data_IF_078847646781
#
_entry.id   IF_078847646781
#
_cell.length_a   1.000
_cell.length_b   1.000
_cell.length_c   1.000
_cell.angle_alpha   90.00
_cell.angle_beta   90.00
_cell.angle_gamma   90.00
#
_symmetry.space_group_name_H-M   'P 1'
#
loop_
_entity.id
_entity.type
_entity.pdbx_description
1 polymer ?
#
# COMPACT_ATOMS: atom_id res chain seq x y z
N UNK A 1 -2.60 13.13 -12.09
CA UNK A 1 -3.00 11.89 -12.33
C UNK A 1 -2.82 11.35 -11.12
N UNK A 2 -3.57 10.89 -10.00
CA UNK A 2 -3.09 10.04 -8.85
C UNK A 2 -2.85 8.83 -8.99
N UNK A 3 -1.75 8.52 -8.09
CA UNK A 3 -1.66 6.71 -7.29
C UNK A 3 -2.06 6.16 -6.37
N UNK A 4 -2.15 5.03 -5.89
CA UNK A 4 -2.51 4.26 -5.50
C UNK A 4 -1.39 3.26 -5.39
N UNK A 5 -0.61 2.83 -4.39
CA UNK A 5 0.16 1.95 -4.93
C UNK A 5 -0.07 0.54 -4.40
N UNK A 6 -0.34 -0.49 -4.88
CA UNK A 6 -0.88 -2.28 -4.04
C UNK A 6 0.78 -2.76 -3.77
N UNK A 7 0.97 -3.07 -2.69
CA UNK A 7 1.67 -3.96 -2.41
C UNK A 7 1.79 -5.57 -2.08
N UNK A 8 2.30 -6.41 -2.99
CA UNK A 8 1.79 -7.64 -2.76
C UNK A 8 3.20 -8.81 -3.34
N UNK A 9 3.22 -9.88 -4.01
CA UNK A 9 4.27 -10.58 -4.45
C UNK A 9 3.79 -10.84 -6.46
N UNK A 10 2.43 -11.21 -6.61
CA UNK A 10 2.50 -11.09 -8.01
C UNK A 10 0.64 -9.73 -8.26
N UNK A 11 1.49 -8.45 -8.11
CA UNK A 11 -0.20 -7.72 -8.16
C UNK A 11 -0.81 -7.92 -8.92
N UNK A 12 -0.13 -8.01 -10.34
CA UNK A 12 -0.45 -7.70 -11.85
C UNK A 12 -1.57 -8.91 -12.09
N UNK A 13 -1.76 -10.31 -11.48
CA UNK A 13 -2.48 -11.18 -10.79
C UNK A 13 -3.61 -10.98 -10.59
N UNK A 14 -3.67 -9.93 -9.81
CA UNK A 14 -4.94 -9.66 -9.12
C UNK A 14 -6.31 -9.21 -9.18
N UNK A 15 -7.36 -9.77 -9.33
CA UNK A 15 -8.39 -9.13 -9.52
C UNK A 15 -8.90 -7.78 -9.30
N UNK A 16 -8.23 -7.45 -7.89
CA UNK A 16 -8.31 -5.59 -7.50
C UNK A 16 -7.86 -4.93 -8.34
N UNK A 17 -6.86 -5.41 -9.67
CA UNK A 17 -6.38 -4.27 -10.28
C UNK A 17 -7.16 -4.46 -11.62
N UNK A 18 -8.01 -5.45 -11.74
CA UNK A 18 -9.24 -4.87 -12.55
C UNK A 18 -10.35 -4.36 -12.27
N UNK A 19 -10.48 -4.54 -10.61
CA UNK A 19 -12.07 -4.18 -10.67
C UNK A 19 -11.41 -2.64 -9.98
N UNK A 20 -10.38 -2.17 -9.73
CA UNK A 20 -10.93 -0.98 -9.20
C UNK A 20 -10.94 0.27 -10.12
N UNK A 21 -10.22 -0.13 -11.04
CA UNK A 21 -11.40 1.27 -12.44
C UNK A 21 -12.60 1.15 -11.90
N UNK A 22 -13.26 0.21 -11.81
CA UNK A 22 -15.00 0.19 -11.51
C UNK A 22 -15.16 1.19 -10.00
N UNK A 23 -14.80 0.54 -9.42
CA UNK A 23 -14.72 0.91 -7.38
C UNK A 23 -14.31 2.67 -7.73
N UNK A 24 -13.63 2.81 -8.26
CA UNK A 24 -12.99 4.13 -8.63
C UNK A 24 -13.86 5.11 -8.91
N UNK A 25 -14.77 4.80 -10.01
CA UNK A 25 -15.73 5.82 -10.96
C UNK A 25 -16.72 5.52 -9.96
N UNK A 26 -17.81 4.71 -9.55
CA UNK A 26 -18.47 4.37 -8.46
C UNK A 26 -18.30 5.37 -7.36
N UNK A 27 -17.39 5.10 -6.97
CA UNK A 27 -16.87 6.17 -5.50
C UNK A 27 -16.70 7.82 -5.76
N UNK A 28 -16.72 7.93 -7.02
CA UNK A 28 -16.49 9.60 -7.44
C UNK A 28 -14.50 10.13 -7.33
N UNK A 29 -13.81 8.69 -6.79
CA UNK A 29 -12.16 9.24 -6.79
C UNK A 29 -11.34 9.34 -7.87
N UNK A 30 -12.20 10.37 -8.82
CA UNK A 30 -11.25 10.63 -10.00
C UNK A 30 -10.32 9.94 -10.36
N UNK A 31 -9.17 10.68 -11.17
CA UNK A 31 -8.56 9.68 -12.23
C UNK A 31 -7.04 9.29 -10.90
N UNK A 32 -7.25 8.00 -10.23
CA UNK A 32 -6.73 7.25 -9.46
C UNK A 32 -6.03 6.10 -9.98
N UNK A 33 -5.25 5.65 -10.50
CA UNK A 33 -4.67 4.13 -10.68
C UNK A 33 -4.32 3.23 -9.50
N UNK A 34 -4.65 1.95 -9.49
CA UNK A 34 -3.64 1.33 -8.49
C UNK A 34 -2.83 0.65 -9.28
N UNK A 35 -1.57 1.05 -8.49
CA UNK A 35 -0.03 0.36 -9.23
C UNK A 35 0.51 -0.57 -8.29
N UNK A 36 0.41 -1.79 -9.18
CA UNK A 36 1.04 -2.83 -8.90
C UNK A 36 2.69 -2.67 -7.89
N UNK A 37 3.34 -2.75 -7.21
CA UNK A 37 4.72 -2.61 -6.55
C UNK A 37 4.51 -4.73 -5.69
N UNK A 38 5.65 -4.91 -6.52
CA UNK A 38 5.97 -6.72 -6.63
C UNK A 38 7.19 -6.70 -5.25
N UNK A 39 6.91 -7.42 -4.48
CA UNK A 39 8.14 -7.55 -3.15
C UNK A 39 8.28 -8.90 -3.04
N UNK A 40 9.21 -9.53 -3.06
CA UNK A 40 9.20 -11.17 -2.67
C UNK A 40 8.95 -11.45 -1.15
N UNK A 41 8.59 -12.39 -0.88
CA UNK A 41 8.51 -12.89 0.08
C UNK A 41 9.25 -12.75 1.32
N UNK A 42 8.92 -11.92 2.48
CA UNK A 42 9.90 -11.86 3.53
C UNK A 42 11.29 -10.91 2.84
N UNK A 43 11.18 -9.64 2.07
CA UNK A 43 12.01 -8.51 1.54
C UNK A 43 12.43 -7.93 2.70
N UNK A 44 13.88 -7.72 2.41
CA UNK A 44 14.87 -7.18 3.43
C UNK A 44 13.98 -5.81 3.69
N UNK A 45 14.13 -5.50 5.27
CA UNK A 45 13.35 -4.43 5.90
C UNK A 45 13.78 -3.11 4.70
N UNK A 46 14.67 -2.96 4.32
CA UNK A 46 14.80 -1.62 3.56
C UNK A 46 14.11 -1.38 2.36
N UNK A 47 13.46 -2.66 1.35
CA UNK A 47 12.39 -2.53 0.85
C UNK A 47 11.37 -2.20 0.99
N UNK A 48 10.82 -2.70 2.15
CA UNK A 48 9.59 -1.94 3.04
C UNK A 48 9.44 -0.32 3.03
N UNK A 49 10.61 0.16 3.83
CA UNK A 49 11.05 1.69 3.70
C UNK A 49 10.76 2.40 2.89
N UNK A 50 11.87 2.17 1.74
CA UNK A 50 12.25 2.38 0.39
C UNK A 50 10.52 2.63 -0.48
N UNK A 51 9.67 1.49 0.03
CA UNK A 51 8.24 2.09 -1.03
C UNK A 51 7.44 2.95 0.04
N UNK A 52 7.18 2.61 1.44
CA UNK A 52 6.53 3.74 2.45
C UNK A 52 7.11 4.78 2.49
N UNK A 53 8.02 5.11 2.27
CA UNK A 53 8.90 6.81 1.84
C UNK A 53 8.84 7.38 0.52
N UNK A 54 8.75 6.68 -0.52
CA UNK A 54 8.37 6.80 -1.81
C UNK A 54 7.00 7.59 -2.02
N UNK A 55 5.93 6.59 -1.15
CA UNK A 55 4.24 6.62 -1.25
C UNK A 55 4.06 7.97 -0.50
N UNK A 56 5.25 8.13 1.05
CA UNK A 56 4.69 9.33 1.82
C UNK A 56 5.42 11.15 0.75
N UNK A 57 6.63 10.92 -0.26
CA UNK A 57 7.24 11.93 -0.31
C UNK A 57 6.87 12.20 -1.77
N UNK A 58 5.96 11.54 -2.41
CA UNK A 58 5.03 11.59 -3.91
C UNK A 58 3.92 11.96 -3.31
N UNK A 59 3.49 13.77 -3.77
CA UNK A 59 2.19 14.66 -3.71
C UNK A 59 1.36 14.11 -4.63
N UNK A 60 1.79 12.80 -5.86
CA UNK A 60 0.79 12.28 -6.57
C UNK A 60 0.44 10.84 -5.84
N UNK A 61 1.01 10.32 -5.01
CA UNK A 61 0.30 9.21 -4.36
C UNK A 61 -0.57 9.54 -3.28
N UNK A 62 -1.77 8.52 -2.93
CA UNK A 62 -2.83 9.02 -2.16
C UNK A 62 -2.32 7.53 -1.15
N UNK A 63 -1.89 6.83 -1.17
CA UNK A 63 -1.21 5.64 -0.45
C UNK A 63 -1.19 4.43 -0.87
N UNK A 64 -1.23 2.80 -0.17
CA UNK A 64 -1.25 2.01 -0.25
C UNK A 64 -2.06 1.05 0.08
N UNK A 65 -2.35 -0.43 -0.57
CA UNK A 65 -2.98 -1.16 -0.48
C UNK A 65 -1.96 -2.17 -0.31
N UNK A 66 -2.24 -3.28 1.16
CA UNK A 66 -1.10 -4.20 1.44
C UNK A 66 -1.83 -5.73 1.50
N UNK A 67 -1.51 -6.51 0.97
CA UNK A 67 -1.89 -7.86 1.20
C UNK A 67 -0.69 -8.77 1.64
N UNK A 68 0.21 -10.01 1.46
CA UNK A 68 0.70 -10.54 1.33
C UNK A 68 2.14 -10.15 2.53
N UNK A 69 2.55 -8.84 2.56
CA UNK A 69 3.26 -7.99 3.26
C UNK A 69 2.80 -7.37 4.38
N UNK A 70 1.84 -7.45 4.86
CA UNK A 70 0.93 -6.74 6.33
C UNK A 70 1.64 -6.32 7.60
N UNK A 71 2.13 -7.78 8.25
CA UNK A 71 2.97 -8.02 9.17
C UNK A 71 4.57 -7.24 8.56
N UNK A 72 5.15 -7.94 7.39
CA UNK A 72 6.47 -7.43 7.57
C UNK A 72 6.82 -5.97 7.33
N UNK A 73 5.69 -5.62 6.73
CA UNK A 73 5.91 -3.73 6.32
C UNK A 73 5.57 -3.18 7.54
N UNK A 74 4.44 -3.47 8.10
CA UNK A 74 3.96 -2.73 9.47
C UNK A 74 5.77 -3.03 10.53
N UNK A 75 5.75 -4.08 10.33
CA UNK A 75 7.69 -4.30 11.71
C UNK A 75 8.48 -3.33 10.84
N UNK A 76 8.19 -3.06 9.33
CA UNK A 76 9.47 -2.73 8.72
C UNK A 76 9.32 -0.91 9.08
N UNK A 77 8.24 -0.45 9.14
CA UNK A 77 8.08 0.82 8.84
C UNK A 77 7.05 1.83 10.24
N UNK A 78 7.07 0.70 11.28
CA UNK A 78 6.48 1.28 12.51
C UNK A 78 6.60 2.70 12.51
N UNK A 79 7.73 3.11 12.40
CA UNK A 79 8.61 4.36 13.01
C UNK A 79 8.57 5.50 11.70
N UNK A 80 8.10 5.15 10.40
CA UNK A 80 7.87 6.08 9.41
C UNK A 80 6.32 6.58 9.81
N UNK A 81 5.61 5.74 10.18
CA UNK A 81 4.06 6.19 10.27
C UNK A 81 4.01 7.55 11.96
N UNK A 82 3.04 8.61 11.18
CA UNK A 82 2.55 9.69 11.62
C UNK A 82 1.63 9.28 12.86
N UNK A 83 0.84 8.29 12.44
CA UNK A 83 -0.42 7.80 13.55
C UNK A 83 -0.77 6.29 12.37
N UNK A 84 -1.24 5.49 13.22
CA UNK A 84 -1.30 4.23 13.28
C UNK A 84 -2.66 3.57 14.45
N UNK A 85 -3.71 3.15 12.97
CA UNK A 85 -4.96 2.85 13.85
C UNK A 85 -4.86 1.71 15.17
N UNK A 86 -5.85 1.72 15.99
CA UNK A 86 -6.04 0.80 17.07
C UNK A 86 -5.90 -0.78 16.66
N UNK A 87 -6.26 -1.03 15.76
CA UNK A 87 -6.67 -2.53 15.16
C UNK A 87 -5.11 -2.92 14.54
N UNK A 88 -4.26 -1.94 13.58
CA UNK A 88 -2.86 -2.30 13.30
C UNK A 88 -2.28 -2.28 14.44
N UNK A 89 -2.26 -1.66 15.73
CA UNK A 89 -1.45 -1.76 16.71
C UNK A 89 -1.71 -3.24 17.46
N UNK A 90 -2.67 -3.03 17.62
CA UNK A 90 -3.06 -5.11 18.13
C UNK A 90 -3.36 -5.80 17.20
N UNK A 91 -2.57 -6.15 15.79
CA UNK A 91 -2.71 -6.96 15.34
C UNK A 91 -1.32 -7.45 14.64
N UNK A 92 -0.36 -5.73 14.98
CA UNK A 92 0.94 -5.67 14.51
C UNK A 92 0.88 -6.03 12.52
N UNK A 93 -0.36 -5.95 12.07
CA UNK A 93 0.01 -5.87 10.89
C UNK A 93 -0.89 -4.38 10.21
N UNK A 94 -0.64 -4.32 9.14
CA UNK A 94 -1.33 -2.86 8.51
C UNK A 94 -1.92 -3.25 6.30
N UNK A 95 -3.24 -3.41 6.07
CA UNK A 95 -3.60 -3.49 5.00
C UNK A 95 -3.84 -2.21 4.26
N UNK A 96 -3.51 -0.94 4.52
CA UNK A 96 -4.08 0.44 4.14
C UNK A 96 -2.88 1.13 4.73
N UNK A 97 -2.41 1.56 3.91
CA UNK A 97 -1.44 3.27 4.24
C UNK A 97 -2.44 4.39 3.43
N UNK A 98 -2.12 5.53 4.51
CA UNK A 98 -2.91 6.59 4.06
C UNK A 98 -1.87 7.97 3.98
N UNK A 99 -2.06 8.80 2.42
CA UNK A 99 -1.07 9.97 2.38
C UNK A 99 -2.25 10.98 2.60
#
# INVERSE_FOLDING_TARGET
MQTFTFIGVTTGQSAATRLFPAWARELGLGDVRLVGCDLPLHAARERYREVVLRIRSDPHERGGLVTTHKIDLFSACRDLFDSVDKYAELCGETSCLAN
#
